data_IF_968041375531
#
_entry.id   IF_968041375531
#
_cell.length_a   1.000
_cell.length_b   1.000
_cell.length_c   1.000
_cell.angle_alpha   90.00
_cell.angle_beta   90.00
_cell.angle_gamma   90.00
#
_symmetry.space_group_name_H-M   'P 1'
#
loop_
_entity.id
_entity.type
_entity.pdbx_description
1 polymer ?
#
# COMPACT_ATOMS: atom_id res chain seq x y z
N UNK A 1 -3.70 12.89 -14.06
CA UNK A 1 -3.17 13.22 -12.81
C UNK A 1 -3.71 11.89 -11.56
N UNK A 2 -2.82 11.46 -10.69
CA UNK A 2 -3.26 10.10 -9.92
C UNK A 2 -4.18 10.45 -8.76
N UNK A 3 -5.17 10.03 -8.38
CA UNK A 3 -6.40 10.58 -8.01
C UNK A 3 -6.15 10.37 -6.31
N UNK A 4 -4.99 9.54 -6.00
CA UNK A 4 -4.77 9.71 -4.40
C UNK A 4 -3.57 10.29 -4.33
N UNK A 5 -2.77 10.82 -5.15
CA UNK A 5 -1.76 11.93 -5.17
C UNK A 5 -2.56 13.35 -5.00
N UNK A 6 -3.56 13.14 -5.98
CA UNK A 6 -4.47 14.58 -5.45
C UNK A 6 -5.53 14.43 -4.09
N UNK A 7 -5.84 13.65 -3.28
CA UNK A 7 -6.25 13.32 -2.47
C UNK A 7 -5.39 13.78 -1.33
N UNK A 8 -3.86 13.63 -1.67
CA UNK A 8 -2.79 13.55 -0.32
C UNK A 8 -2.81 15.21 -0.66
N UNK A 9 -3.08 16.39 -1.34
CA UNK A 9 -3.17 17.51 -1.13
C UNK A 9 -3.78 18.24 -0.43
N UNK A 10 -5.02 17.41 0.06
CA UNK A 10 -6.01 17.90 0.85
C UNK A 10 -5.28 17.20 2.43
N UNK A 11 -5.03 18.82 2.86
CA UNK A 11 -4.32 18.46 4.37
C UNK A 11 -5.31 18.30 5.79
N UNK A 12 -6.56 17.83 5.32
CA UNK A 12 -7.84 17.21 6.29
C UNK A 12 -8.40 16.18 6.02
N UNK A 13 -7.37 15.61 5.39
CA UNK A 13 -8.14 14.28 5.12
C UNK A 13 -7.41 12.90 5.86
N UNK A 14 -7.66 11.88 5.95
CA UNK A 14 -6.82 10.68 5.87
C UNK A 14 -7.24 9.91 4.90
N UNK A 15 -6.28 8.74 4.76
CA UNK A 15 -6.55 7.95 3.68
C UNK A 15 -6.16 6.64 4.21
N UNK A 16 -7.66 5.65 4.10
CA UNK A 16 -7.35 4.06 4.34
C UNK A 16 -7.82 3.32 3.17
N UNK A 17 -6.41 2.71 3.30
CA UNK A 17 -6.15 2.30 1.27
C UNK A 17 -5.91 1.10 1.32
N UNK A 18 -6.18 0.62 0.25
CA UNK A 18 -6.59 -0.92 -0.10
C UNK A 18 -5.87 -1.07 -1.25
N UNK A 19 -4.61 -1.54 -1.40
CA UNK A 19 -3.59 -2.26 -2.22
C UNK A 19 -3.85 -3.63 -2.66
N UNK A 20 -3.73 -3.70 -3.68
CA UNK A 20 -3.93 -5.14 -4.23
C UNK A 20 -2.59 -5.68 -4.37
N UNK A 21 -2.51 -6.59 -3.22
CA UNK A 21 -1.17 -7.33 -2.81
C UNK A 21 -0.81 -8.02 -4.50
N UNK A 22 -1.37 -9.54 -4.22
CA UNK A 22 -1.05 -10.08 -5.09
C UNK A 22 -1.82 -9.83 -6.22
N UNK A 23 -2.89 -9.92 -6.77
CA UNK A 23 -4.20 -9.76 -7.94
C UNK A 23 -3.35 -7.99 -8.76
N UNK A 24 -2.79 -7.13 -8.05
CA UNK A 24 -2.16 -6.25 -8.53
C UNK A 24 -0.87 -6.07 -8.70
N UNK A 25 -0.33 -6.21 -7.84
CA UNK A 25 1.73 -6.54 -8.15
C UNK A 25 1.79 -7.86 -8.79
N UNK A 26 2.27 -9.14 -7.62
CA UNK A 26 2.73 -10.25 -7.70
C UNK A 26 2.79 -10.82 -9.00
N UNK A 27 0.94 -11.47 -8.71
CA UNK A 27 0.54 -11.92 -10.20
C UNK A 27 1.03 -11.25 -11.54
N UNK A 28 0.83 -9.82 -11.47
CA UNK A 28 0.90 -9.40 -13.10
C UNK A 28 2.95 -9.04 -13.07
N UNK A 29 3.49 -9.06 -12.50
CA UNK A 29 4.82 -8.18 -12.63
C UNK A 29 5.63 -9.25 -13.40
N UNK A 30 5.76 -10.12 -14.06
CA UNK A 30 5.93 -10.47 -15.78
C UNK A 30 5.53 -9.86 -16.92
N UNK A 31 3.79 -9.73 -16.61
CA UNK A 31 3.56 -8.57 -17.46
C UNK A 31 3.76 -7.05 -17.54
N UNK A 32 4.33 -6.53 -16.32
CA UNK A 32 4.88 -5.32 -16.87
C UNK A 32 6.42 -5.10 -16.81
N UNK A 33 6.85 -6.53 -16.70
CA UNK A 33 8.53 -6.43 -17.05
C UNK A 33 8.43 -6.38 -18.87
N UNK A 34 7.51 -7.22 -19.41
CA UNK A 34 7.18 -7.23 -21.11
C UNK A 34 6.88 -5.73 -21.71
N UNK A 35 6.35 -5.31 -20.53
CA UNK A 35 5.60 -3.84 -20.76
C UNK A 35 7.11 -2.54 -21.44
N UNK A 36 6.94 -2.51 -22.85
CA UNK A 36 8.12 -1.51 -23.15
C UNK A 36 7.68 0.07 -22.84
N UNK A 37 6.36 0.14 -23.05
CA UNK A 37 5.49 1.47 -22.70
C UNK A 37 5.28 1.98 -21.35
N UNK A 38 5.62 2.96 -20.77
CA UNK A 38 5.50 3.84 -19.81
C UNK A 38 4.55 4.42 -19.21
N UNK A 39 3.28 3.42 -18.89
CA UNK A 39 1.98 3.88 -19.16
C UNK A 39 1.75 1.98 -18.15
N UNK A 40 2.18 1.37 -17.40
CA UNK A 40 1.64 0.43 -17.07
C UNK A 40 0.85 0.93 -15.52
N UNK A 41 0.44 -0.01 -14.82
CA UNK A 41 -0.48 0.13 -13.64
C UNK A 41 0.46 0.54 -12.35
N UNK A 42 1.88 -0.38 -12.76
CA UNK A 42 3.11 -0.10 -11.44
C UNK A 42 3.86 0.75 -12.02
N UNK A 43 3.84 1.82 -13.14
CA UNK A 43 4.12 3.39 -13.24
C UNK A 43 3.27 4.12 -12.93
N UNK A 44 2.11 4.02 -12.81
CA UNK A 44 0.68 5.14 -12.25
C UNK A 44 1.47 4.58 -10.57
N UNK A 45 0.63 3.57 -10.52
CA UNK A 45 1.38 3.18 -8.84
C UNK A 45 2.28 3.73 -8.51
N UNK A 46 3.48 3.55 -8.65
CA UNK A 46 4.89 3.81 -8.06
C UNK A 46 5.05 5.02 -8.62
N UNK A 47 4.67 6.05 -9.68
CA UNK A 47 4.94 7.13 -10.12
C UNK A 47 6.78 7.17 -10.51
N UNK A 48 7.04 5.88 -10.84
CA UNK A 48 8.52 5.93 -11.73
C UNK A 48 8.74 5.03 -12.44
N UNK A 49 9.96 4.74 -13.11
CA UNK A 49 9.97 3.34 -14.17
C UNK A 49 11.74 2.75 -13.79
N UNK A 50 11.52 3.33 -12.27
CA UNK A 50 12.97 2.71 -11.75
C UNK A 50 13.18 1.43 -11.74
N UNK A 51 11.62 1.04 -11.17
CA UNK A 51 11.19 0.07 -10.42
C UNK A 51 12.10 -1.47 -11.15
N UNK A 52 11.64 -1.21 -12.94
CA UNK A 52 12.37 -2.36 -13.64
C UNK A 52 13.77 -2.32 -13.62
N UNK A 53 14.59 -1.88 -12.19
CA UNK A 53 15.94 -2.06 -12.68
C UNK A 53 16.07 -2.47 -11.25
N UNK A 54 14.74 -2.86 -10.33
CA UNK A 54 14.95 -3.39 -8.97
C UNK A 54 15.52 -4.82 -9.25
N UNK A 55 16.42 -5.27 -8.18
CA UNK A 55 16.75 -6.37 -7.90
C UNK A 55 15.72 -7.32 -6.89
N UNK A 56 15.23 -8.27 -7.57
CA UNK A 56 14.39 -9.04 -6.21
C UNK A 56 14.62 -10.71 -6.86
N UNK A 57 14.15 -11.43 -5.62
CA UNK A 57 14.17 -12.49 -5.53
C UNK A 57 13.03 -13.62 -6.39
N UNK A 58 12.10 -13.38 -5.30
CA UNK A 58 10.95 -13.68 -5.70
C UNK A 58 9.44 -12.18 -5.93
N UNK A 59 8.69 -13.01 -6.59
CA UNK A 59 7.35 -11.78 -6.41
C UNK A 59 7.17 -11.16 -5.40
N UNK A 60 7.11 -11.86 -4.32
CA UNK A 60 7.01 -11.19 -2.91
C UNK A 60 7.68 -10.36 -2.52
N UNK A 61 8.57 -10.23 -2.60
CA UNK A 61 9.69 -9.20 -2.51
C UNK A 61 9.80 -7.97 -3.45
N UNK A 62 9.52 -8.44 -4.48
CA UNK A 62 8.77 -7.21 -5.80
C UNK A 62 7.48 -6.71 -5.39
N UNK A 63 6.31 -6.94 -4.52
CA UNK A 63 5.37 -6.52 -4.07
C UNK A 63 5.86 -5.58 -2.49
N UNK A 64 6.81 -6.32 -1.66
CA UNK A 64 7.34 -5.81 -1.19
C UNK A 64 7.95 -4.29 -1.05
N UNK A 65 9.20 -4.33 -2.06
CA UNK A 65 9.41 -3.19 -2.68
C UNK A 65 8.68 -2.37 -3.31
N UNK A 66 7.35 -2.46 -3.93
CA UNK A 66 6.56 -1.46 -4.65
C UNK A 66 5.89 -0.54 -3.56
N UNK A 67 5.28 -1.73 -2.83
CA UNK A 67 4.74 -1.69 -1.39
C UNK A 67 5.19 -0.57 -0.75
N UNK A 68 6.48 -0.18 -0.58
CA UNK A 68 7.26 0.43 0.48
C UNK A 68 8.01 1.81 -0.44
N UNK A 69 7.77 2.07 -1.50
CA UNK A 69 7.96 3.17 -2.37
C UNK A 69 7.08 4.18 -2.39
N UNK A 70 6.23 3.19 -2.97
CA UNK A 70 4.14 3.46 -2.58
C UNK A 70 4.16 4.57 -1.21
N UNK A 71 4.40 3.71 -0.20
CA UNK A 71 4.45 4.54 1.17
C UNK A 71 5.83 5.24 1.89
N UNK A 72 6.48 5.35 1.14
CA UNK A 72 7.84 6.29 1.04
C UNK A 72 7.35 7.62 0.32
N UNK A 73 6.35 7.90 -0.36
CA UNK A 73 5.81 8.71 -1.56
C UNK A 73 4.97 9.35 -0.71
N UNK A 74 4.21 9.07 -0.22
CA UNK A 74 2.91 8.90 0.98
C UNK A 74 3.14 9.79 1.63
N UNK A 75 4.71 9.21 2.75
CA UNK A 75 5.50 9.72 3.32
C UNK A 75 6.20 11.17 3.29
N UNK A 76 6.43 11.81 2.57
CA UNK A 76 6.93 12.69 1.72
C UNK A 76 5.49 13.64 1.46
N UNK A 77 4.59 13.47 1.28
CA UNK A 77 3.36 14.36 1.24
C UNK A 77 2.73 14.32 3.13
N UNK A 78 3.71 14.25 4.23
CA UNK A 78 3.35 14.51 5.34
C UNK A 78 2.33 13.35 6.20
N UNK A 79 2.03 12.43 5.69
CA UNK A 79 1.62 11.23 6.02
C UNK A 79 2.60 10.36 6.77
N UNK A 80 2.06 9.84 7.56
CA UNK A 80 2.71 8.68 8.48
C UNK A 80 1.71 7.42 8.24
N UNK A 81 2.27 6.26 7.73
CA UNK A 81 1.67 4.93 7.78
C UNK A 81 1.22 4.36 9.06
N UNK A 82 0.37 3.49 9.31
CA UNK A 82 0.26 2.97 10.41
C UNK A 82 1.01 1.69 9.50
N UNK A 83 0.37 0.52 10.71
CA UNK A 83 0.14 -0.89 10.55
C UNK A 83 -0.08 -1.18 9.33
N UNK A 84 0.65 -1.80 8.63
CA UNK A 84 -0.09 -2.54 7.19
C UNK A 84 -0.41 -4.11 7.79
N UNK A 85 -1.49 -4.33 6.97
CA UNK A 85 -2.17 -5.41 7.38
C UNK A 85 -2.61 -6.41 6.12
N UNK A 86 -2.37 -8.06 6.06
CA UNK A 86 -2.50 -8.30 4.98
C UNK A 86 -3.73 -9.25 5.25
N UNK A 87 -4.52 -9.34 3.77
CA UNK A 87 -5.76 -10.28 3.87
C UNK A 87 -5.54 -11.10 2.62
N UNK A 88 -5.55 -12.89 2.72
CA UNK A 88 -5.50 -13.10 3.94
C UNK A 88 -4.08 -12.90 4.50
N UNK A 89 -4.09 -13.74 5.70
CA UNK A 89 -2.95 -13.37 6.51
C UNK A 89 -1.37 -13.73 5.81
N UNK A 90 -2.36 -15.22 5.22
CA UNK A 90 -1.32 -16.02 4.30
C UNK A 90 -1.81 -15.53 3.07
N UNK A 91 -0.32 -15.51 2.32
CA UNK A 91 -0.55 -15.34 1.00
C UNK A 91 -1.45 -14.18 0.53
N UNK A 92 -1.43 -12.93 1.24
CA UNK A 92 -1.88 -11.79 0.83
C UNK A 92 -2.36 -11.71 -0.04
N UNK A 93 -3.44 -11.47 -0.97
CA UNK A 93 -4.24 -11.00 -2.21
C UNK A 93 -4.24 -9.16 -1.92
N UNK A 94 -4.97 -8.79 -0.82
CA UNK A 94 -4.71 -7.05 0.00
C UNK A 94 -3.59 -6.92 0.74
N UNK A 95 -3.47 -6.25 0.97
CA UNK A 95 -2.70 -4.64 1.93
C UNK A 95 -3.78 -4.10 2.51
N UNK A 96 -4.07 -4.02 3.70
CA UNK A 96 -4.89 -2.48 4.06
C UNK A 96 -3.94 -1.86 4.70
N UNK A 97 -3.93 -0.62 4.89
CA UNK A 97 -3.21 0.15 5.93
C UNK A 97 -3.77 1.87 5.96
N UNK A 98 -4.07 2.36 6.96
CA UNK A 98 -4.32 3.81 7.12
C UNK A 98 -2.98 4.67 7.13
N UNK A 99 -3.23 5.65 6.61
CA UNK A 99 -2.04 6.75 6.11
C UNK A 99 -3.09 8.28 6.40
N UNK A 100 -2.31 8.74 8.13
CA UNK A 100 -2.61 9.62 8.52
C UNK A 100 -1.66 11.10 8.65
N UNK A 101 -2.42 12.07 8.66
CA UNK A 101 -0.82 13.33 9.37
C UNK A 101 -1.30 13.55 10.51
N UNK A 102 -2.19 12.48 11.21
CA UNK A 102 -2.13 12.70 13.14
C UNK A 102 -1.39 11.72 13.92
N UNK A 103 -0.51 11.79 15.33
CA UNK A 103 -0.22 10.90 15.76
C UNK A 103 -1.32 9.79 16.13
N UNK A 104 -2.21 10.18 16.88
CA UNK A 104 -3.69 9.87 17.25
C UNK A 104 -4.09 8.15 16.44
N UNK A 105 -3.91 8.67 15.03
CA UNK A 105 -4.16 7.71 14.06
C UNK A 105 -3.47 5.80 14.36
N UNK A 106 -2.44 6.30 14.54
CA UNK A 106 -2.15 4.78 14.98
C UNK A 106 -2.85 4.30 16.18
N UNK A 107 -3.08 4.66 17.05
CA UNK A 107 -3.86 4.34 18.36
C UNK A 107 -5.19 3.84 18.52
N UNK A 108 -5.82 4.53 16.89
CA UNK A 108 -7.10 4.61 16.43
C UNK A 108 -7.00 2.78 15.68
N UNK A 109 -6.09 2.78 14.62
CA UNK A 109 -5.74 1.52 13.97
C UNK A 109 -5.81 0.45 14.69
N UNK A 110 -5.07 0.83 15.73
CA UNK A 110 -4.83 -0.80 16.19
C UNK A 110 -5.95 -1.19 17.32
N UNK A 111 -7.04 0.02 17.88
CA UNK A 111 -7.68 -0.31 18.50
C UNK A 111 -8.62 -1.01 17.29
N UNK A 112 -8.87 -0.77 16.37
CA UNK A 112 -9.95 -1.18 15.59
C UNK A 112 -9.29 -2.41 14.98
N UNK A 113 -8.48 -2.66 14.81
CA UNK A 113 -7.57 -4.24 14.10
C UNK A 113 -7.71 -5.32 15.27
N UNK A 114 -8.48 -5.04 16.39
CA UNK A 114 -8.51 -5.91 17.72
C UNK A 114 -10.28 -5.92 17.80
N UNK A 115 -11.11 -5.53 16.49
CA UNK A 115 -12.30 -5.77 16.98
C UNK A 115 -12.44 -6.87 15.45
N UNK A 116 -12.84 -7.61 16.07
CA UNK A 116 -13.61 -8.82 14.96
C UNK A 116 -14.84 -8.21 13.91
N UNK A 117 -15.07 -8.99 12.82
CA UNK A 117 -16.11 -8.43 11.97
C UNK A 117 -17.53 -8.17 12.77
N UNK A 118 -17.47 -8.96 13.90
CA UNK A 118 -18.92 -8.82 14.99
C UNK A 118 -18.66 -7.71 16.19
N UNK A 119 -18.04 -7.12 15.95
CA UNK A 119 -17.79 -6.03 17.08
C UNK A 119 -17.72 -6.36 18.30
N UNK A 120 -16.77 -7.93 18.34
CA UNK A 120 -16.60 -8.39 19.46
C UNK A 120 -14.67 -7.76 19.85
N UNK A 121 -14.23 -7.31 20.81
CA UNK A 121 -12.94 -6.95 21.06
C UNK A 121 -12.23 -8.65 21.34
N UNK A 122 -11.22 -8.90 20.87
CA UNK A 122 -10.02 -9.53 21.50
C UNK A 122 -9.73 -9.11 23.06
N UNK A 123 -10.16 -10.14 23.48
CA UNK A 123 -10.05 -9.77 25.19
C UNK A 123 -8.53 -10.31 25.30
N UNK A 124 -7.25 -9.59 26.26
CA UNK A 124 -6.06 -10.01 26.74
C UNK A 124 -6.53 -10.67 27.73
#
# INVERSE_FOLDING_TARGET
MDAVLQLTKNRRIDLLDTIQHSLGITLNVPQYLKSETGQTAMDRFIKSTEWRNWQWKEPSDFARMAIDAFSKRIRREGFIGTRHISFPEHQPLYRFTLFSRHELAEKFWNAILKIDESGQRELL
#
